data_IF_311286903325
#
_entry.id   IF_311286903325
#
_cell.length_a   1.000
_cell.length_b   1.000
_cell.length_c   1.000
_cell.angle_alpha   90.00
_cell.angle_beta   90.00
_cell.angle_gamma   90.00
#
_symmetry.space_group_name_H-M   'P 1'
#
loop_
_entity.id
_entity.type
_entity.pdbx_description
1 polymer ?
#
# COMPACT_ATOMS: atom_id res chain seq x y z
N UNK A 1 0.43 6.08 17.88
CA UNK A 1 -0.08 7.37 17.86
C UNK A 1 -1.26 7.14 16.20
N UNK A 2 -2.38 8.18 16.09
CA UNK A 2 -2.94 8.19 15.33
C UNK A 2 -2.92 8.96 14.10
N UNK A 3 -2.92 8.15 12.92
CA UNK A 3 -2.55 9.00 11.83
C UNK A 3 -3.56 9.70 11.56
N UNK A 4 -3.29 11.19 11.76
CA UNK A 4 -4.26 12.48 11.58
C UNK A 4 -4.70 12.55 9.81
N UNK A 5 -3.69 12.24 8.93
CA UNK A 5 -3.88 12.22 7.47
C UNK A 5 -4.81 11.22 6.89
N UNK A 6 -4.85 9.93 7.55
CA UNK A 6 -5.51 8.56 7.57
C UNK A 6 -7.02 9.06 7.77
N UNK A 7 -7.57 9.84 8.91
CA UNK A 7 -8.41 9.91 9.40
C UNK A 7 -9.36 11.19 8.21
N UNK A 8 -8.83 12.15 7.48
CA UNK A 8 -9.06 12.79 6.69
C UNK A 8 -9.85 12.35 5.32
N UNK A 9 -9.58 10.53 5.68
CA UNK A 9 -9.85 10.37 4.54
C UNK A 9 -11.12 9.28 4.71
N UNK A 10 -11.56 9.20 6.28
CA UNK A 10 -12.48 8.67 6.72
C UNK A 10 -14.04 8.89 6.24
N UNK A 11 -14.89 7.94 5.87
CA UNK A 11 -15.98 8.01 5.30
C UNK A 11 -16.94 8.18 6.50
N UNK A 12 -16.63 7.87 7.74
CA UNK A 12 -17.81 8.34 8.97
C UNK A 12 -17.56 9.43 9.49
N UNK A 13 -16.43 10.09 9.07
CA UNK A 13 -16.21 11.53 9.49
C UNK A 13 -16.32 12.99 8.50
N UNK A 14 -16.35 11.94 6.54
CA UNK A 14 -16.71 12.66 5.74
C UNK A 14 -17.53 12.24 4.86
N UNK A 15 -18.59 12.12 4.57
CA UNK A 15 -19.43 10.96 3.78
C UNK A 15 -19.52 11.62 2.43
N UNK A 16 -19.69 12.69 2.33
CA UNK A 16 -19.67 13.63 1.26
C UNK A 16 -18.60 13.30 0.25
N UNK A 17 -17.56 13.22 0.67
CA UNK A 17 -16.39 12.66 -0.23
C UNK A 17 -16.74 12.05 -1.56
N UNK A 18 -15.85 11.36 -2.46
CA UNK A 18 -16.42 10.45 -2.93
C UNK A 18 -15.35 8.85 -2.71
N UNK A 19 -15.57 8.52 -1.52
CA UNK A 19 -14.87 6.93 -0.77
C UNK A 19 -15.53 6.28 -2.09
N UNK A 20 -14.49 5.82 -2.90
CA UNK A 20 -14.47 4.68 -3.84
C UNK A 20 -13.59 3.65 -3.32
N UNK A 21 -14.99 2.46 -2.58
CA UNK A 21 -14.52 1.14 -2.18
C UNK A 21 -13.78 -0.06 -2.85
N UNK A 22 -12.66 -0.31 -2.72
CA UNK A 22 -11.93 -2.12 -2.94
C UNK A 22 -12.88 -3.36 -2.44
N UNK A 23 -13.21 -3.78 -2.71
CA UNK A 23 -13.78 -5.39 -2.28
C UNK A 23 -12.69 -6.32 -2.36
N UNK A 24 -11.50 -6.99 -1.61
CA UNK A 24 -11.24 -7.79 -2.19
C UNK A 24 -11.45 -9.05 -2.09
N UNK A 25 -11.20 -10.63 -2.41
CA UNK A 25 -11.32 -11.81 -2.81
C UNK A 25 -11.72 -12.37 -1.01
N UNK A 26 -11.25 -11.97 -0.31
CA UNK A 26 -11.54 -12.26 1.53
C UNK A 26 -12.66 -11.50 1.97
N UNK A 27 -13.54 -10.43 1.58
CA UNK A 27 -14.27 -9.42 1.85
C UNK A 27 -13.77 -8.64 2.59
N UNK A 28 -12.82 -8.21 2.68
CA UNK A 28 -12.17 -7.16 3.59
C UNK A 28 -12.65 -5.95 2.28
N UNK A 29 -13.14 -4.54 3.12
CA UNK A 29 -13.03 -3.68 2.18
C UNK A 29 -11.59 -2.63 2.85
N UNK A 30 -10.95 -2.05 1.85
CA UNK A 30 -9.81 -1.15 2.10
C UNK A 30 -9.77 -0.25 1.22
N UNK A 31 -9.73 1.06 1.45
CA UNK A 31 -9.86 2.60 0.47
C UNK A 31 -9.25 1.98 -0.92
N UNK A 32 -10.36 2.60 -1.97
CA UNK A 32 -10.04 2.04 -3.75
C UNK A 32 -8.97 2.59 -4.20
N UNK A 33 -8.58 1.47 -5.04
CA UNK A 33 -8.10 2.17 -6.18
C UNK A 33 -9.15 2.21 -7.17
N UNK A 34 -9.44 2.53 -8.25
CA UNK A 34 -10.51 2.82 -9.38
C UNK A 34 -9.59 0.90 -10.55
N UNK A 35 -9.81 0.23 -10.69
CA UNK A 35 -9.53 -0.88 -11.07
C UNK A 35 -10.24 -0.93 -12.61
N UNK A 36 -9.18 -0.74 -13.51
CA UNK A 36 -9.55 -0.50 -15.19
C UNK A 36 -8.85 -1.91 -15.78
N UNK A 37 -9.22 -2.62 -16.69
CA UNK A 37 -8.57 -3.25 -18.23
C UNK A 37 -7.31 -3.06 -17.72
N UNK A 38 -6.62 -2.11 -18.27
CA UNK A 38 -4.68 -1.78 -17.93
C UNK A 38 -4.78 -0.84 -17.27
N UNK A 39 -3.28 -0.58 -16.84
CA UNK A 39 -3.10 0.72 -16.28
C UNK A 39 -3.78 2.32 -17.32
N UNK A 40 -4.46 2.97 -16.28
CA UNK A 40 -4.66 4.04 -17.13
C UNK A 40 -4.60 5.25 -16.57
N UNK A 41 -4.43 6.43 -17.16
CA UNK A 41 -4.36 7.61 -16.26
C UNK A 41 -5.06 8.82 -17.12
N UNK A 42 -6.19 9.62 -16.34
CA UNK A 42 -6.82 10.52 -16.60
C UNK A 42 -5.88 11.95 -16.97
N UNK A 43 -5.68 12.15 -18.16
CA UNK A 43 -4.95 13.12 -18.89
C UNK A 43 -5.46 14.42 -18.55
N UNK A 44 -7.12 14.39 -18.25
CA UNK A 44 -7.81 15.62 -18.32
C UNK A 44 -7.85 16.33 -16.96
N UNK A 45 -8.03 15.56 -16.16
CA UNK A 45 -7.98 15.37 -14.36
C UNK A 45 -6.52 15.50 -14.26
N UNK A 46 -5.64 14.74 -14.78
CA UNK A 46 -4.44 14.82 -14.36
C UNK A 46 -4.05 16.77 -14.52
N UNK A 47 -3.96 17.00 -15.98
CA UNK A 47 -3.98 18.68 -16.68
C UNK A 47 -4.63 19.30 -15.70
N UNK A 48 -5.76 19.12 -15.32
CA UNK A 48 -6.88 19.97 -14.62
C UNK A 48 -6.13 20.59 -12.86
N UNK A 49 -5.60 19.35 -12.72
CA UNK A 49 -5.06 19.33 -11.35
C UNK A 49 -3.46 20.33 -10.98
N UNK A 50 -2.45 20.02 -12.26
CA UNK A 50 -1.72 20.79 -12.61
C UNK A 50 -1.64 22.04 -12.81
N UNK A 51 -2.48 22.32 -13.20
CA UNK A 51 -2.96 23.49 -14.27
C UNK A 51 -3.61 24.63 -12.78
N UNK A 52 -4.69 24.50 -11.87
CA UNK A 52 -5.62 24.82 -11.45
C UNK A 52 -5.43 24.52 -9.50
N UNK A 53 -4.78 23.71 -9.74
CA UNK A 53 -4.68 23.29 -8.32
C UNK A 53 -3.33 23.15 -7.59
N UNK A 54 -2.29 22.63 -8.45
CA UNK A 54 -0.57 22.31 -7.94
C UNK A 54 0.04 23.81 -8.31
N UNK A 55 -0.51 24.22 -6.72
CA UNK A 55 -0.04 25.96 -7.03
C UNK A 55 1.51 25.82 -6.20
N UNK A 56 2.19 27.08 -5.66
CA UNK A 56 3.47 26.90 -5.15
C UNK A 56 3.86 26.52 -3.77
N UNK A 57 2.30 26.65 -3.09
CA UNK A 57 2.45 25.87 -1.89
C UNK A 57 2.15 24.54 -1.62
N UNK A 58 1.68 23.67 -2.56
CA UNK A 58 1.37 22.33 -2.48
C UNK A 58 2.72 22.12 -3.25
N UNK A 59 3.83 22.57 -4.04
CA UNK A 59 4.75 22.07 -4.81
C UNK A 59 5.97 22.36 -3.68
N UNK A 60 5.80 23.26 -2.93
CA UNK A 60 6.91 23.21 -1.51
C UNK A 60 6.40 22.29 -0.46
N UNK A 61 5.15 21.65 -0.33
CA UNK A 61 4.80 21.01 0.49
C UNK A 61 5.43 19.52 0.10
N UNK A 62 5.07 18.92 -1.52
CA UNK A 62 5.03 18.03 -1.66
C UNK A 62 6.64 17.74 -2.08
N UNK A 63 7.80 18.70 -2.03
CA UNK A 63 9.10 18.48 -1.83
C UNK A 63 9.53 17.26 -1.05
N UNK A 64 8.98 17.70 0.16
CA UNK A 64 9.39 16.99 1.49
C UNK A 64 8.60 15.11 1.92
N UNK A 65 7.76 15.09 0.97
CA UNK A 65 6.57 14.26 0.78
C UNK A 65 7.82 12.89 0.19
N UNK A 66 7.21 11.71 1.11
CA UNK A 66 7.67 10.48 -0.02
C UNK A 66 7.15 9.91 -1.13
N UNK A 67 7.86 9.21 -2.62
CA UNK A 67 7.02 9.21 -3.50
C UNK A 67 6.12 7.99 -3.50
N UNK A 68 5.58 7.46 -2.34
CA UNK A 68 5.19 6.29 -2.04
C UNK A 68 3.51 7.23 -1.59
N UNK A 69 3.60 8.40 -1.14
CA UNK A 69 2.70 9.67 -0.89
C UNK A 69 1.79 10.03 -1.80
N UNK A 70 2.53 10.35 -2.79
CA UNK A 70 2.21 10.85 -4.27
C UNK A 70 1.46 9.88 -4.77
N UNK A 71 1.96 8.78 -4.97
CA UNK A 71 1.03 7.62 -5.33
C UNK A 71 -0.03 7.59 -4.86
N UNK A 72 -0.08 7.80 -3.97
CA UNK A 72 -1.35 7.43 -3.01
C UNK A 72 -2.13 8.35 -3.51
N UNK A 73 -1.92 9.79 -3.91
CA UNK A 73 -2.50 10.95 -3.92
C UNK A 73 -3.29 10.81 -5.33
N UNK A 74 -2.71 10.50 -6.32
CA UNK A 74 -3.36 10.28 -7.22
C UNK A 74 -4.23 8.83 -7.79
N UNK A 75 -3.66 7.67 -7.23
CA UNK A 75 -4.76 6.89 -6.95
C UNK A 75 -6.23 7.50 -5.97
N UNK A 76 -6.21 7.99 -5.17
CA UNK A 76 -6.94 8.68 -4.58
C UNK A 76 -8.15 9.20 -5.17
N UNK A 77 -7.26 10.33 -5.72
CA UNK A 77 -8.15 11.04 -6.82
C UNK A 77 -8.95 10.51 -7.98
N UNK A 78 -8.36 9.30 -8.19
CA UNK A 78 -8.67 8.51 -9.98
C UNK A 78 -8.15 9.02 -10.92
N UNK A 79 -7.19 9.58 -10.79
CA UNK A 79 -6.28 10.09 -11.95
C UNK A 79 -5.47 8.82 -12.29
N UNK A 80 -5.09 7.79 -11.58
CA UNK A 80 -4.66 6.74 -11.85
C UNK A 80 -5.45 5.88 -11.86
N UNK A 81 -5.57 4.26 -12.66
CA UNK A 81 -6.14 3.31 -12.31
C UNK A 81 -5.48 2.37 -12.28
N UNK A 82 -5.78 1.28 -11.40
CA UNK A 82 -4.43 0.30 -11.91
C UNK A 82 -5.28 -0.68 -12.56
N UNK A 83 -4.87 -1.80 -13.35
CA UNK A 83 -5.26 -3.24 -13.63
C UNK A 83 -5.89 -3.93 -12.54
N UNK A 84 -6.89 -4.77 -13.34
CA UNK A 84 -7.66 -5.40 -12.45
C UNK A 84 -7.04 -6.57 -11.84
N UNK A 85 -7.24 -6.56 -11.01
CA UNK A 85 -6.53 -7.47 -9.35
C UNK A 85 -5.23 -7.04 -9.05
N UNK A 86 -4.88 -5.92 -9.36
CA UNK A 86 -3.67 -5.31 -9.22
C UNK A 86 -3.61 -3.98 -7.53
N UNK A 87 -4.64 -3.90 -7.29
CA UNK A 87 -5.30 -2.99 -6.13
C UNK A 87 -4.48 -3.64 -4.90
N UNK A 88 -4.59 -4.94 -4.90
CA UNK A 88 -4.47 -5.93 -3.40
C UNK A 88 -2.90 -5.97 -4.03
N UNK A 89 -1.79 -5.79 -4.20
CA UNK A 89 -0.82 -6.14 -4.39
C UNK A 89 0.10 -4.96 -4.10
N UNK A 90 -0.40 -3.46 -4.63
CA UNK A 90 -0.53 -2.58 -4.25
C UNK A 90 -0.45 -1.44 -2.92
N UNK A 91 -1.88 -2.26 -2.37
CA UNK A 91 -1.65 -2.37 -0.86
C UNK A 91 -0.89 -3.14 0.21
N UNK A 92 -0.56 -4.34 -0.48
CA UNK A 92 0.83 -5.00 0.31
C UNK A 92 2.07 -4.28 0.31
N UNK A 93 2.48 -3.32 -0.94
CA UNK A 93 3.48 -2.69 -0.72
C UNK A 93 3.06 -0.97 0.07
N UNK A 94 1.90 -1.10 0.06
CA UNK A 94 1.37 0.32 0.89
C UNK A 94 2.12 0.05 2.40
N UNK A 95 1.36 -1.54 2.78
CA UNK A 95 1.56 -1.59 4.13
C UNK A 95 3.21 -2.01 4.53
N UNK A 96 3.74 -2.79 3.66
CA UNK A 96 5.26 -3.25 3.99
C UNK A 96 5.61 -1.76 3.87
N UNK A 97 5.56 -1.07 3.14
CA UNK A 97 6.50 0.36 2.99
C UNK A 97 6.29 1.13 4.67
N UNK A 98 5.38 0.93 5.08
CA UNK A 98 4.48 1.53 6.55
C UNK A 98 5.07 1.00 7.69
N UNK A 99 5.11 -0.03 7.36
CA UNK A 99 5.97 -1.41 8.36
C UNK A 99 7.36 -0.82 8.23
N UNK A 100 7.89 -0.68 7.21
CA UNK A 100 9.31 -0.48 7.07
C UNK A 100 9.85 0.83 8.01
N UNK A 101 8.98 1.68 7.65
CA UNK A 101 9.33 3.25 7.79
C UNK A 101 9.41 3.44 9.47
N UNK A 102 8.04 2.91 9.95
CA UNK A 102 7.98 2.83 11.32
C UNK A 102 8.93 2.23 12.04
N UNK A 103 9.24 1.02 11.93
CA UNK A 103 10.43 0.04 12.22
C UNK A 103 11.58 0.93 12.20
N UNK A 104 12.21 1.80 11.13
CA UNK A 104 12.82 2.24 11.21
C UNK A 104 13.19 3.32 12.17
N UNK A 105 12.50 3.88 11.61
CA UNK A 105 11.97 5.09 13.07
C UNK A 105 12.16 4.57 14.63
N UNK A 106 11.63 3.53 14.47
CA UNK A 106 11.42 3.14 16.27
C UNK A 106 12.63 2.45 16.64
N UNK A 107 13.52 1.68 15.75
CA UNK A 107 15.27 1.54 15.88
C UNK A 107 15.89 2.48 15.94
N UNK A 108 15.39 3.38 14.96
CA UNK A 108 16.18 4.98 14.99
C UNK A 108 17.66 4.29 13.93
N UNK A 109 17.80 3.65 13.27
CA UNK A 109 18.08 3.21 11.60
C UNK A 109 18.24 4.22 10.13
N UNK A 110 18.84 4.41 9.85
CA UNK A 110 18.62 4.92 8.61
C UNK A 110 18.38 3.67 7.70
N UNK A 111 17.83 4.36 6.17
CA UNK A 111 17.23 3.37 5.15
C UNK A 111 18.30 2.32 5.01
N UNK A 112 19.57 3.11 4.88
CA UNK A 112 20.72 2.24 4.39
C UNK A 112 21.16 1.01 5.44
N UNK A 113 21.18 1.34 6.66
CA UNK A 113 21.27 0.65 7.92
C UNK A 113 20.48 -0.32 8.17
N UNK A 114 19.07 -0.12 8.22
CA UNK A 114 18.13 -1.41 7.89
C UNK A 114 18.41 -2.20 6.58
N UNK A 115 18.69 -1.62 5.29
CA UNK A 115 18.78 -2.23 4.31
C UNK A 115 19.98 -3.50 4.48
N UNK A 116 21.07 -3.33 4.97
CA UNK A 116 22.05 -3.76 5.44
C UNK A 116 21.67 -4.65 6.22
N UNK A 117 20.95 -4.66 7.25
CA UNK A 117 20.32 -5.66 8.35
C UNK A 117 19.48 -6.70 7.62
N UNK A 118 18.44 -6.32 7.31
CA UNK A 118 17.91 -6.75 6.56
C UNK A 118 18.47 -8.05 5.07
N UNK A 119 19.27 -7.33 4.12
CA UNK A 119 20.32 -8.73 3.72
C UNK A 119 21.09 -9.24 4.37
N UNK A 120 21.71 -8.79 5.24
CA UNK A 120 22.82 -9.82 5.93
C UNK A 120 21.56 -11.14 6.95
N UNK A 121 20.38 -10.47 7.06
CA UNK A 121 19.55 -11.82 7.84
C UNK A 121 18.24 -11.89 6.85
N UNK A 122 18.56 -11.90 5.50
CA UNK A 122 18.24 -12.88 4.44
C UNK A 122 18.17 -13.91 4.68
N UNK A 123 17.14 -14.53 4.16
CA UNK A 123 17.47 -15.96 3.49
C UNK A 123 16.91 -16.49 2.11
N UNK A 124 17.18 -17.33 1.34
CA UNK A 124 17.28 -17.48 0.18
C UNK A 124 16.15 -18.15 0.12
N UNK A 125 15.49 -18.52 -1.62
CA UNK A 125 14.66 -19.39 -1.36
C UNK A 125 14.30 -20.44 -0.81
N UNK A 126 15.62 -21.53 -1.91
CA UNK A 126 15.81 -22.84 -1.13
C UNK A 126 15.49 -22.35 0.42
N UNK A 127 16.13 -21.62 1.33
CA UNK A 127 16.07 -21.82 2.55
C UNK A 127 14.58 -21.82 3.08
N UNK A 128 14.17 -21.15 2.76
CA UNK A 128 12.61 -20.40 2.97
C UNK A 128 11.25 -21.75 2.48
N UNK A 129 11.70 -22.39 1.52
CA UNK A 129 10.76 -23.44 0.73
C UNK A 129 11.83 -25.11 1.74
N UNK A 130 12.56 -24.60 2.32
CA UNK A 130 12.95 -25.76 3.06
C UNK A 130 12.49 -26.02 4.61
N UNK A 131 12.27 -24.69 4.94
CA UNK A 131 11.75 -24.43 6.04
C UNK A 131 10.33 -24.51 5.91
N UNK A 132 9.05 -23.93 4.78
CA UNK A 132 8.02 -24.17 4.94
C UNK A 132 7.86 -25.79 4.16
N UNK A 133 8.18 -26.66 4.09
CA UNK A 133 8.18 -28.28 3.83
C UNK A 133 8.57 -28.29 5.35
N UNK A 134 7.07 -28.82 5.78
CA UNK A 134 7.09 -29.80 6.94
C UNK A 134 7.72 -30.80 6.69
N UNK A 135 8.67 -31.58 7.08
CA UNK A 135 9.18 -32.99 7.12
C UNK A 135 8.00 -33.62 7.74
N UNK A 136 7.32 -33.45 8.49
CA UNK A 136 6.38 -34.33 9.29
C UNK A 136 5.37 -33.99 8.18
N UNK A 137 4.38 -35.44 8.03
CA UNK A 137 3.16 -35.15 7.32
C UNK A 137 1.85 -34.83 8.06
N UNK A 138 1.41 -33.38 7.93
CA UNK A 138 0.58 -32.59 8.43
C UNK A 138 -0.67 -33.78 8.48
N UNK A 139 -0.89 -33.87 9.58
CA UNK A 139 -1.94 -34.36 10.03
C UNK A 139 -3.41 -33.57 9.70
N UNK A 140 -3.69 -34.64 8.92
CA UNK A 140 -5.22 -34.44 8.27
C UNK A 140 -6.24 -33.98 9.53
N UNK A 141 -6.51 -32.82 10.16
CA UNK A 141 -7.30 -31.82 11.02
C UNK A 141 -8.42 -32.68 10.88
N UNK A 142 -8.49 -33.00 9.73
CA UNK A 142 -10.50 -33.51 9.49
C UNK A 142 -10.66 -35.13 9.90
N UNK A 143 -9.67 -35.48 9.84
CA UNK A 143 -9.05 -37.27 9.63
C UNK A 143 -9.34 -37.41 11.52
N UNK A 144 -8.68 -36.62 12.13
CA UNK A 144 -8.46 -36.35 13.52
C UNK A 144 -10.00 -36.24 14.33
N UNK A 145 -10.83 -36.15 13.60
CA UNK A 145 -12.15 -35.48 14.16
C UNK A 145 -13.51 -36.34 13.98
N UNK A 146 -13.07 -37.30 13.07
CA UNK A 146 -14.27 -38.47 12.49
C UNK A 146 -14.15 -39.52 13.87
#
# INVERSE_FOLDING_TARGET
MRDFDAKQWNRYLHPERPSRYARTTGGEQTVYFEEASQFEVDAQAACEFVTCSYDTAFMLETQNREAIESARFWLNEGIVKLPLGMAQRYQDMAKRGQYFSGLAQRLNLTPHELDAQLVSNCISDGEHQARIRRDAPQLDLFAVAA
#
